data_IF_220014487085
#
_entry.id   IF_220014487085
#
_cell.length_a   1.000
_cell.length_b   1.000
_cell.length_c   1.000
_cell.angle_alpha   90.00
_cell.angle_beta   90.00
_cell.angle_gamma   90.00
#
_symmetry.space_group_name_H-M   'P 1'
#
loop_
_entity.id
_entity.type
_entity.pdbx_description
1 polymer ?
#
# COMPACT_ATOMS: atom_id res chain seq x y z
N UNK A 1 -8.92 31.31 -73.85
CA UNK A 1 -8.79 30.65 -72.70
C UNK A 1 -9.03 31.21 -71.34
N UNK A 2 -10.01 31.20 -71.02
CA UNK A 2 -10.29 31.84 -69.47
C UNK A 2 -11.43 31.31 -68.63
N UNK A 3 -11.60 30.13 -67.67
CA UNK A 3 -12.21 29.81 -66.68
C UNK A 3 -12.73 31.03 -65.85
N UNK A 4 -13.94 31.46 -65.67
CA UNK A 4 -14.37 31.86 -64.26
C UNK A 4 -15.67 30.96 -63.96
N UNK A 5 -15.94 30.81 -62.45
CA UNK A 5 -16.85 29.88 -61.43
C UNK A 5 -18.17 30.69 -61.27
N UNK A 6 -18.77 29.84 -61.10
CA UNK A 6 -20.55 29.91 -60.65
C UNK A 6 -20.50 29.16 -59.38
N UNK A 7 -20.73 29.96 -58.23
CA UNK A 7 -21.18 28.66 -56.88
C UNK A 7 -22.52 28.67 -57.35
N UNK A 8 -23.19 27.41 -56.80
CA UNK A 8 -24.03 26.65 -56.11
C UNK A 8 -24.50 26.53 -55.01
N UNK A 9 -24.96 27.05 -54.33
CA UNK A 9 -25.54 26.25 -52.72
C UNK A 9 -26.30 24.94 -53.16
N UNK A 10 -26.30 23.83 -52.59
CA UNK A 10 -27.57 22.98 -52.71
C UNK A 10 -27.21 22.34 -51.11
N UNK A 11 -28.60 22.51 -50.48
CA UNK A 11 -29.02 22.24 -49.15
C UNK A 11 -29.02 20.54 -48.86
N UNK A 12 -28.16 20.04 -47.67
CA UNK A 12 -28.31 18.55 -47.43
C UNK A 12 -29.52 18.56 -46.32
N UNK A 13 -30.60 18.16 -46.93
CA UNK A 13 -31.16 17.25 -45.92
C UNK A 13 -31.15 15.83 -45.17
N UNK A 14 -31.10 16.22 -43.77
CA UNK A 14 -30.98 15.13 -42.95
C UNK A 14 -31.75 14.29 -43.09
N UNK A 15 -31.73 12.63 -43.15
CA UNK A 15 -32.13 11.74 -42.99
C UNK A 15 -31.40 11.53 -41.17
N UNK A 16 -32.50 11.44 -40.99
CA UNK A 16 -32.32 10.91 -39.13
C UNK A 16 -32.55 9.79 -39.37
N UNK A 17 -31.79 8.43 -39.21
CA UNK A 17 -32.22 7.19 -38.98
C UNK A 17 -31.78 7.30 -37.17
N UNK A 18 -32.94 7.20 -36.52
CA UNK A 18 -32.51 6.70 -35.19
C UNK A 18 -32.36 5.23 -34.67
N UNK A 19 -30.83 4.59 -34.64
CA UNK A 19 -30.43 3.64 -34.39
C UNK A 19 -30.33 3.43 -32.67
N UNK A 20 -31.64 3.25 -32.03
CA UNK A 20 -32.03 2.88 -30.65
C UNK A 20 -30.81 2.47 -30.21
N UNK A 21 -29.74 2.53 -29.79
CA UNK A 21 -28.49 1.34 -29.34
C UNK A 21 -29.14 1.39 -27.82
N UNK A 22 -29.69 0.30 -27.75
CA UNK A 22 -30.29 -0.21 -26.10
C UNK A 22 -28.74 -0.39 -24.99
N UNK A 23 -28.40 0.58 -24.61
CA UNK A 23 -27.09 0.54 -23.29
C UNK A 23 -27.37 -0.76 -22.52
N UNK A 24 -26.93 -2.39 -22.99
CA UNK A 24 -26.95 -2.55 -22.05
C UNK A 24 -26.47 -2.87 -20.96
N UNK A 25 -26.16 -1.58 -19.51
CA UNK A 25 -26.21 -1.74 -18.74
C UNK A 25 -24.87 -3.49 -18.12
N UNK A 26 -23.72 -3.54 -18.20
CA UNK A 26 -23.11 -4.72 -18.14
C UNK A 26 -23.20 -4.77 -16.58
N UNK A 27 -23.52 -6.16 -15.65
CA UNK A 27 -23.50 -5.60 -14.32
C UNK A 27 -22.40 -5.53 -13.50
N UNK A 28 -22.38 -5.03 -12.98
CA UNK A 28 -20.98 -4.51 -12.03
C UNK A 28 -20.38 -5.74 -11.24
N UNK A 29 -19.43 -6.42 -11.76
CA UNK A 29 -18.87 -7.30 -11.42
C UNK A 29 -17.73 -6.77 -10.68
N UNK A 30 -17.62 -7.41 -9.12
CA UNK A 30 -16.57 -7.03 -8.13
C UNK A 30 -15.43 -8.54 -8.21
N UNK A 31 -14.31 -7.60 -8.11
CA UNK A 31 -13.20 -8.47 -8.00
C UNK A 31 -12.62 -8.69 -6.42
N UNK A 32 -13.03 -9.98 -5.76
CA UNK A 32 -13.03 -9.95 -4.36
C UNK A 32 -11.36 -9.99 -4.15
N UNK A 33 -10.68 -9.78 -2.98
CA UNK A 33 -9.63 -10.20 -2.08
C UNK A 33 -9.31 -10.90 -1.64
N UNK A 34 -8.81 -11.61 -1.47
CA UNK A 34 -8.62 -13.17 -0.72
C UNK A 34 -8.80 -12.83 0.73
N UNK A 35 -8.27 -11.46 1.56
CA UNK A 35 -8.32 -11.13 2.53
C UNK A 35 -9.28 -9.73 2.65
N UNK A 36 -9.91 -9.36 3.87
CA UNK A 36 -10.14 -7.96 3.54
C UNK A 36 -9.24 -7.27 4.69
N UNK A 37 -8.99 -6.01 4.10
CA UNK A 37 -7.81 -5.22 4.56
C UNK A 37 -8.99 -3.83 5.13
N UNK A 38 -7.45 -3.47 6.17
CA UNK A 38 -8.35 -1.70 6.65
C UNK A 38 -7.02 -0.81 6.52
N UNK A 39 -7.45 0.09 6.14
CA UNK A 39 -5.89 1.68 6.24
C UNK A 39 -6.38 2.08 7.51
N UNK A 40 -5.63 2.86 7.89
CA UNK A 40 -5.06 3.55 8.58
C UNK A 40 -4.35 4.70 8.94
N UNK A 41 -4.23 6.07 9.26
CA UNK A 41 -3.26 6.56 8.92
C UNK A 41 -2.88 7.49 10.48
N UNK A 42 -1.57 7.58 11.10
CA UNK A 42 -0.87 8.51 11.78
C UNK A 42 -0.38 9.58 11.60
N UNK A 43 -0.43 10.63 12.20
CA UNK A 43 0.54 12.09 12.06
C UNK A 43 0.22 12.46 13.43
N UNK A 44 2.08 12.61 13.64
CA UNK A 44 2.36 13.64 14.96
C UNK A 44 3.12 15.15 14.73
N UNK A 45 3.30 15.43 15.36
CA UNK A 45 3.95 17.07 15.33
C UNK A 45 5.47 16.99 16.01
N UNK A 46 6.91 17.04 15.40
CA UNK A 46 7.60 17.02 15.89
C UNK A 46 8.01 16.80 17.43
N UNK A 47 7.06 17.41 17.79
CA UNK A 47 7.77 17.93 19.54
C UNK A 47 6.37 17.28 20.40
N UNK A 48 5.73 16.36 19.50
CA UNK A 48 4.66 15.64 20.36
C UNK A 48 5.42 14.24 20.48
N UNK A 49 5.00 13.69 21.82
CA UNK A 49 5.29 12.69 22.18
C UNK A 49 4.04 11.89 22.61
N UNK A 50 3.84 10.68 21.85
CA UNK A 50 2.92 9.47 21.98
C UNK A 50 2.88 8.97 23.11
N UNK A 51 1.33 9.63 23.30
CA UNK A 51 0.91 8.61 24.97
C UNK A 51 0.23 7.59 24.91
N UNK A 52 -0.54 7.67 23.79
CA UNK A 52 -1.88 6.75 23.39
C UNK A 52 -1.30 6.11 21.71
N UNK A 53 -0.51 5.00 21.47
CA UNK A 53 -0.20 4.76 20.07
C UNK A 53 -1.36 4.39 19.21
N UNK A 54 -2.04 3.62 19.50
CA UNK A 54 -3.26 3.08 19.38
C UNK A 54 -4.17 4.18 19.15
N UNK A 55 -4.59 4.99 20.30
CA UNK A 55 -5.71 5.81 20.00
C UNK A 55 -5.17 6.87 19.45
N UNK A 56 -4.36 6.94 18.76
CA UNK A 56 -3.56 8.23 17.49
C UNK A 56 -3.90 7.70 16.32
N UNK A 57 -4.23 6.65 16.17
CA UNK A 57 -4.14 6.40 14.69
C UNK A 57 -5.51 5.86 14.10
N UNK A 58 -5.54 6.60 13.06
CA UNK A 58 -7.02 6.75 12.76
C UNK A 58 -7.67 5.75 11.72
N UNK A 59 -8.43 5.35 11.49
CA UNK A 59 -9.38 4.34 10.76
C UNK A 59 -9.26 5.30 9.60
N UNK A 60 -8.93 4.92 8.01
CA UNK A 60 -9.47 5.51 7.05
C UNK A 60 -10.80 5.03 6.45
N UNK A 61 -10.54 3.49 5.90
CA UNK A 61 -11.48 2.58 5.53
C UNK A 61 -10.86 1.01 5.40
N UNK A 62 -11.82 0.04 5.11
CA UNK A 62 -11.99 -0.86 5.12
C UNK A 62 -12.13 -1.89 3.64
N UNK A 63 -11.71 -2.22 3.13
CA UNK A 63 -12.07 -3.26 1.62
C UNK A 63 -12.05 -4.76 1.31
N UNK A 64 -12.86 -4.96 0.97
CA UNK A 64 -12.74 -6.66 0.36
C UNK A 64 -12.85 -7.05 -1.07
N UNK A 65 -12.79 -6.29 -2.20
CA UNK A 65 -12.58 -5.97 -3.19
C UNK A 65 -11.51 -4.98 -4.39
N UNK A 66 -11.33 -5.49 -5.07
CA UNK A 66 -10.10 -4.87 -5.83
C UNK A 66 -10.96 -2.98 -6.43
N UNK A 67 -11.93 -2.71 -6.50
CA UNK A 67 -12.90 -1.53 -6.87
C UNK A 67 -12.78 -0.88 -5.57
N UNK A 68 -13.19 -1.15 -4.27
CA UNK A 68 -12.91 -0.55 -2.95
C UNK A 68 -11.92 -0.35 -2.70
N UNK A 69 -10.84 -1.74 -2.83
CA UNK A 69 -9.46 -0.84 -2.96
C UNK A 69 -9.13 0.09 -3.79
N UNK A 70 -9.39 0.57 -5.36
CA UNK A 70 -9.09 1.69 -5.72
C UNK A 70 -9.86 2.92 -5.17
N UNK A 71 -11.11 2.01 -4.65
CA UNK A 71 -12.13 3.74 -4.59
C UNK A 71 -11.27 4.35 -3.17
N UNK A 72 -10.74 3.53 -2.47
CA UNK A 72 -9.93 4.00 -1.46
C UNK A 72 -8.72 4.49 -2.03
N UNK A 73 -7.83 3.91 -2.03
CA UNK A 73 -6.45 4.48 -2.63
C UNK A 73 -5.96 5.40 -3.26
N UNK A 74 -7.30 5.84 -4.64
CA UNK A 74 -6.87 6.64 -5.18
C UNK A 74 -7.28 8.00 -5.03
N UNK A 75 -7.58 8.12 -3.69
CA UNK A 75 -7.48 9.32 -2.61
C UNK A 75 -6.67 9.20 -1.81
N UNK A 76 -5.95 8.77 -1.62
CA UNK A 76 -5.13 9.06 -0.28
C UNK A 76 -4.31 10.26 -0.91
N UNK A 77 -3.65 10.62 -0.12
CA UNK A 77 -2.21 11.28 -0.26
C UNK A 77 -1.34 10.71 -0.63
N UNK A 78 -0.23 11.23 -1.60
CA UNK A 78 0.81 10.24 -2.06
C UNK A 78 1.59 10.40 -0.81
N UNK A 79 2.28 9.33 -0.52
CA UNK A 79 3.20 9.55 0.78
C UNK A 79 4.13 10.74 0.39
N UNK A 80 4.94 10.58 -0.58
CA UNK A 80 5.98 12.05 -0.68
C UNK A 80 5.17 13.62 -0.25
N UNK A 81 3.82 13.45 -0.50
CA UNK A 81 3.11 14.38 -0.42
C UNK A 81 2.75 15.00 1.22
N UNK A 82 2.86 13.76 2.06
CA UNK A 82 2.84 13.56 3.64
C UNK A 82 3.47 14.86 4.22
N UNK A 83 3.04 14.87 5.62
CA UNK A 83 3.90 15.93 6.51
C UNK A 83 4.81 14.61 7.47
N UNK A 84 5.78 15.52 7.58
CA UNK A 84 6.74 14.48 8.49
C UNK A 84 6.73 13.66 9.77
N UNK A 85 6.32 12.77 10.31
CA UNK A 85 6.64 11.55 10.75
C UNK A 85 4.94 11.36 10.79
N UNK A 86 4.64 10.80 9.92
CA UNK A 86 3.39 10.58 8.82
C UNK A 86 3.38 8.85 9.55
N UNK A 87 2.44 7.92 9.40
CA UNK A 87 2.66 6.60 8.82
C UNK A 87 1.15 6.27 8.43
N UNK A 88 1.25 5.23 7.18
CA UNK A 88 0.26 4.98 6.91
C UNK A 88 0.19 3.40 6.77
N UNK A 89 -0.79 3.18 7.56
CA UNK A 89 -0.85 1.46 8.06
C UNK A 89 -1.85 0.30 7.37
N UNK A 90 -1.59 -0.66 6.66
CA UNK A 90 -2.36 -1.68 5.58
C UNK A 90 -2.03 -3.14 6.98
N UNK A 91 -3.16 -3.52 6.94
CA UNK A 91 -3.96 -4.68 7.72
C UNK A 91 -4.98 -5.15 7.54
N UNK A 92 -4.56 -6.56 7.54
CA UNK A 92 -6.02 -7.57 7.68
C UNK A 92 -6.77 -7.16 8.77
N UNK A 93 -8.13 -7.20 7.73
CA UNK A 93 -9.24 -6.88 8.66
C UNK A 93 -9.45 -7.73 10.56
N UNK A 94 -9.35 -7.30 11.22
CA UNK A 94 -9.35 -7.64 12.54
C UNK A 94 -7.64 -8.03 13.24
N UNK A 95 -6.84 -7.50 12.72
CA UNK A 95 -5.60 -7.66 13.09
C UNK A 95 -5.00 -5.80 13.05
N UNK A 96 -4.87 -5.57 14.45
CA UNK A 96 -4.65 -4.34 15.16
C UNK A 96 -3.37 -4.46 14.98
N UNK A 97 -2.67 -2.86 14.17
CA UNK A 97 -1.11 -2.46 13.74
C UNK A 97 -0.53 -2.08 15.11
N UNK A 98 -0.35 -2.98 15.74
CA UNK A 98 0.20 -2.70 17.19
C UNK A 98 0.96 -4.33 17.85
N UNK A 99 1.87 -3.59 18.79
CA UNK A 99 2.76 -5.68 19.02
C UNK A 99 1.90 -6.24 19.86
N UNK A 100 0.81 -5.62 20.77
CA UNK A 100 -0.32 -6.79 21.23
C UNK A 100 -1.13 -7.18 20.78
N UNK A 101 -1.36 -7.39 19.77
CA UNK A 101 -2.07 -7.80 19.13
C UNK A 101 -1.93 -9.28 18.96
N UNK A 102 -2.95 -10.54 19.43
CA UNK A 102 -2.38 -11.78 19.08
C UNK A 102 -1.88 -11.80 17.76
N UNK A 103 -1.80 -11.36 16.47
CA UNK A 103 -1.37 -11.63 15.15
C UNK A 103 0.11 -11.20 15.35
N UNK A 104 0.12 -10.03 16.35
CA UNK A 104 1.72 -9.83 15.73
C UNK A 104 2.68 -10.12 17.31
N UNK A 105 2.19 -10.35 18.23
CA UNK A 105 3.10 -10.98 19.74
C UNK A 105 4.08 -11.93 19.51
N UNK A 106 3.87 -12.56 18.23
CA UNK A 106 5.12 -13.78 18.33
C UNK A 106 5.85 -13.38 17.35
N UNK A 107 5.42 -12.19 16.38
CA UNK A 107 5.83 -12.08 15.39
C UNK A 107 7.09 -10.99 14.75
N UNK A 108 7.14 -10.29 13.84
CA UNK A 108 8.39 -9.54 13.45
C UNK A 108 7.97 -8.60 12.24
N UNK A 109 9.03 -7.79 12.04
CA UNK A 109 8.88 -7.00 10.77
C UNK A 109 10.28 -7.32 10.03
N UNK A 110 10.24 -6.85 8.91
CA UNK A 110 10.77 -6.51 7.68
C UNK A 110 11.39 -5.11 7.51
N UNK A 111 11.96 -4.61 7.52
CA UNK A 111 12.65 -3.33 7.14
C UNK A 111 13.30 -2.47 6.11
N UNK A 112 12.57 -1.89 5.15
CA UNK A 112 13.34 -1.09 4.03
C UNK A 112 13.55 0.16 4.21
N UNK A 113 14.31 0.61 4.45
CA UNK A 113 15.11 2.52 4.27
C UNK A 113 14.93 2.80 3.00
N UNK A 114 13.91 4.09 2.89
CA UNK A 114 14.36 4.54 1.85
C UNK A 114 14.95 5.75 1.90
N UNK A 115 15.88 6.56 0.51
CA UNK A 115 16.11 7.51 0.49
C UNK A 115 14.71 8.15 -0.04
N UNK A 116 14.62 9.57 0.43
CA UNK A 116 13.43 10.74 -0.02
C UNK A 116 13.39 10.55 -1.60
N UNK A 117 11.49 10.58 -2.18
CA UNK A 117 11.13 10.70 -3.11
C UNK A 117 10.91 8.99 -3.57
N UNK A 118 11.40 8.04 -3.15
CA UNK A 118 10.82 6.75 -3.22
C UNK A 118 10.08 6.63 -2.68
N UNK A 119 9.46 6.89 -1.98
CA UNK A 119 8.55 6.24 -1.03
C UNK A 119 7.22 5.81 -1.82
N UNK A 120 6.66 6.54 -2.21
CA UNK A 120 5.35 6.84 -3.35
C UNK A 120 5.17 5.46 -4.27
N UNK A 121 6.17 5.44 -4.55
CA UNK A 121 6.42 4.38 -5.93
C UNK A 121 6.42 2.87 -5.02
N UNK A 122 7.71 2.47 -3.92
CA UNK A 122 7.72 1.58 -3.05
C UNK A 122 6.46 1.26 -2.26
N UNK A 123 5.53 1.83 -2.30
CA UNK A 123 4.50 1.89 -1.27
C UNK A 123 3.20 1.46 -1.98
N UNK A 124 3.14 2.47 -3.10
CA UNK A 124 1.92 1.05 -3.82
C UNK A 124 2.33 -0.29 -4.89
N UNK A 125 3.80 -0.25 -4.73
CA UNK A 125 4.13 -1.53 -5.31
C UNK A 125 3.76 -2.78 -4.03
N UNK A 126 4.21 -2.27 -2.57
CA UNK A 126 4.04 -2.84 -1.43
C UNK A 126 2.74 -3.74 -1.54
N UNK A 127 1.92 -2.64 -1.14
CA UNK A 127 0.38 -2.46 -1.41
C UNK A 127 -0.39 -3.11 -2.30
N UNK A 128 -0.15 -3.43 -3.31
CA UNK A 128 -0.54 -4.34 -4.51
C UNK A 128 0.02 -5.45 -4.24
N UNK A 129 1.37 -6.04 -4.06
CA UNK A 129 2.20 -7.30 -3.76
C UNK A 129 1.19 -7.80 -2.72
N UNK A 130 0.91 -6.55 -1.58
CA UNK A 130 0.28 -8.12 -0.28
C UNK A 130 -1.76 -7.91 -0.92
N UNK A 131 -2.20 -7.06 -1.20
CA UNK A 131 -3.49 -7.43 -1.54
C UNK A 131 -3.74 -8.42 -2.77
N UNK A 132 -2.70 -8.53 -3.75
CA UNK A 132 -3.24 -9.80 -4.80
C UNK A 132 -2.11 -10.51 -4.11
N UNK A 133 -2.40 -10.72 -2.67
CA UNK A 133 -1.48 -12.53 -2.52
C UNK A 133 -0.29 -12.88 -2.96
N UNK A 134 1.01 -12.01 -3.52
CA UNK A 134 2.20 -12.54 -4.41
C UNK A 134 2.95 -12.86 -2.97
N UNK A 135 3.03 -13.22 -2.11
CA UNK A 135 3.66 -13.30 -0.80
C UNK A 135 3.74 -14.99 -1.07
N UNK A 136 2.93 -15.61 -0.98
CA UNK A 136 2.64 -16.59 -0.90
C UNK A 136 2.85 -17.66 0.15
N UNK A 137 2.40 -17.14 1.66
CA UNK A 137 2.99 -17.22 2.94
C UNK A 137 1.57 -17.74 3.16
N UNK A 138 0.56 -17.99 2.96
CA UNK A 138 -0.35 -18.23 3.83
C UNK A 138 -1.12 -17.33 4.46
N UNK A 139 -1.27 -17.11 5.69
CA UNK A 139 -1.62 -16.67 6.86
C UNK A 139 -0.52 -14.97 7.47
N UNK A 140 0.71 -15.75 6.97
CA UNK A 140 1.76 -15.09 7.50
C UNK A 140 1.83 -13.70 7.70
N UNK A 141 1.32 -12.55 6.43
CA UNK A 141 1.16 -11.43 6.28
C UNK A 141 0.22 -10.52 7.40
N UNK A 142 0.56 -9.81 8.04
CA UNK A 142 -0.15 -8.99 9.42
C UNK A 142 -0.41 -8.23 7.97
N UNK A 143 0.52 -7.33 7.78
CA UNK A 143 0.17 -5.81 7.38
C UNK A 143 1.55 -5.56 7.06
N UNK A 144 1.53 -4.56 6.49
CA UNK A 144 2.55 -3.36 6.14
C UNK A 144 2.49 -1.74 6.55
N UNK A 145 3.52 -1.58 7.27
CA UNK A 145 3.74 0.22 7.63
C UNK A 145 4.21 1.20 6.59
N UNK A 146 4.19 2.06 6.11
CA UNK A 146 4.74 3.30 5.59
C UNK A 146 4.85 4.28 6.37
N UNK A 147 6.38 4.52 6.74
CA UNK A 147 6.48 5.49 7.51
C UNK A 147 7.57 7.02 7.01
N UNK A 148 6.88 7.95 7.23
CA UNK A 148 7.37 9.53 6.95
C UNK A 148 8.55 9.78 7.82
N UNK A 149 9.57 9.91 7.35
CA UNK A 149 10.44 10.60 8.52
C UNK A 149 11.50 11.81 7.64
N UNK A 150 12.26 12.61 8.59
CA UNK A 150 12.82 14.12 8.31
C UNK A 150 14.36 12.86 6.99
N UNK A 151 14.99 12.68 7.31
CA UNK A 151 15.90 11.98 6.66
C UNK A 151 15.62 11.10 5.43
N UNK A 152 15.15 10.14 5.79
CA UNK A 152 14.62 8.41 5.39
C UNK A 152 13.11 8.09 5.25
N UNK A 153 12.26 7.55 4.37
CA UNK A 153 11.28 7.10 4.75
C UNK A 153 11.82 5.11 4.94
N UNK A 154 10.82 4.96 5.55
CA UNK A 154 10.65 3.54 5.95
C UNK A 154 9.18 2.77 5.79
N UNK A 155 9.35 1.75 5.16
CA UNK A 155 8.59 0.66 4.48
C UNK A 155 9.27 -0.31 5.99
N UNK A 156 7.80 -0.96 6.43
CA UNK A 156 7.53 -2.28 6.82
C UNK A 156 6.52 -3.18 6.84
N UNK A 157 7.08 -4.53 6.44
CA UNK A 157 6.33 -5.70 6.47
C UNK A 157 5.73 -6.54 7.67
N UNK A 158 4.81 -6.54 8.14
CA UNK A 158 5.31 -7.17 9.40
C UNK A 158 3.91 -8.83 9.04
N UNK A 159 4.84 -9.61 10.13
CA UNK A 159 4.40 -11.42 10.17
C UNK A 159 4.26 -12.14 11.33
N UNK A 160 3.33 -13.00 11.40
CA UNK A 160 3.06 -13.33 12.32
C UNK A 160 4.12 -14.39 13.40
N UNK A 161 4.80 -14.91 12.70
CA UNK A 161 5.84 -15.56 13.42
C UNK A 161 7.55 -15.50 13.10
N UNK A 162 8.08 -15.08 13.98
CA UNK A 162 9.25 -14.66 13.97
C UNK A 162 10.11 -16.01 13.59
N UNK A 163 9.91 -16.95 14.34
CA UNK A 163 10.80 -18.05 14.58
C UNK A 163 10.81 -18.89 13.05
N UNK A 164 9.52 -18.58 12.26
CA UNK A 164 10.23 -19.95 11.34
C UNK A 164 11.26 -18.78 10.20
N UNK A 165 12.13 -19.26 10.25
CA UNK A 165 13.08 -18.78 9.42
C UNK A 165 12.90 -18.96 7.67
N UNK A 166 12.70 -19.71 7.60
CA UNK A 166 12.29 -20.40 5.66
C UNK A 166 11.21 -18.96 5.55
N UNK A 167 10.32 -19.15 6.08
CA UNK A 167 9.32 -18.44 5.86
C UNK A 167 9.43 -17.04 5.79
N UNK A 168 10.10 -16.23 6.80
CA UNK A 168 10.83 -14.79 6.77
C UNK A 168 12.10 -14.33 5.81
N UNK A 169 12.24 -15.59 5.41
CA UNK A 169 13.47 -15.30 3.83
C UNK A 169 12.80 -15.43 2.82
N UNK A 170 11.81 -16.56 3.24
CA UNK A 170 10.54 -15.93 1.55
C UNK A 170 10.03 -14.92 1.82
N UNK A 171 9.45 -13.83 2.55
CA UNK A 171 8.91 -12.75 3.05
C UNK A 171 9.96 -11.59 2.38
N UNK A 172 11.40 -11.80 2.74
CA UNK A 172 12.23 -11.21 2.47
C UNK A 172 12.40 -10.74 0.86
N UNK A 173 12.40 -12.30 0.02
CA UNK A 173 12.67 -12.84 -1.19
C UNK A 173 11.45 -12.12 -1.74
N UNK A 174 10.51 -12.05 -1.39
CA UNK A 174 9.39 -11.64 -2.20
C UNK A 174 9.39 -10.01 -2.26
N UNK A 175 9.80 -9.67 -1.01
CA UNK A 175 10.11 -8.31 -1.06
C UNK A 175 10.69 -7.34 -1.64
N UNK A 176 11.52 -8.21 -1.91
CA UNK A 176 12.94 -7.32 -2.90
C UNK A 176 12.31 -7.75 -4.55
N UNK A 177 11.70 -8.48 -4.83
CA UNK A 177 11.46 -9.41 -6.14
C UNK A 177 10.18 -8.10 -6.47
N UNK A 178 9.24 -7.83 -5.35
CA UNK A 178 8.12 -7.32 -6.34
C UNK A 178 8.42 -5.93 -6.28
N UNK A 179 9.18 -5.17 -5.33
CA UNK A 179 9.53 -3.63 -5.55
C UNK A 179 10.53 -3.91 -6.63
N UNK A 180 10.94 -4.78 -6.69
CA UNK A 180 12.45 -4.18 -7.89
C UNK A 180 13.51 -3.76 -7.12
N UNK A 181 13.45 -4.38 -5.78
CA UNK A 181 14.86 -3.52 -4.92
C UNK A 181 16.09 -3.76 -5.70
N UNK A 182 17.23 -2.96 -5.86
CA UNK A 182 18.63 -3.03 -6.47
C UNK A 182 18.94 -4.32 -4.68
N UNK A 183 20.19 -5.15 -5.54
CA UNK A 183 20.27 -7.12 -5.21
C UNK A 183 21.24 -6.22 -3.65
N UNK A 184 22.15 -4.92 -3.71
CA UNK A 184 22.78 -4.45 -2.68
C UNK A 184 21.83 -3.79 -1.31
N UNK A 185 20.65 -3.91 -1.81
CA UNK A 185 19.62 -3.12 -0.65
C UNK A 185 19.62 -3.88 0.24
N UNK A 186 20.03 -3.21 1.75
CA UNK A 186 20.23 -3.54 2.84
C UNK A 186 18.63 -4.20 3.69
N UNK A 187 18.30 -4.77 3.72
CA UNK A 187 16.85 -4.96 4.62
C UNK A 187 17.18 -5.91 5.97
N UNK A 188 16.51 -5.09 7.03
CA UNK A 188 16.87 -5.69 8.57
C UNK A 188 15.87 -6.32 8.81
N UNK A 189 15.33 -7.19 9.84
CA UNK A 189 14.47 -7.73 10.53
C UNK A 189 14.56 -7.29 11.89
N UNK A 190 13.42 -7.23 12.35
CA UNK A 190 13.01 -7.54 14.04
C UNK A 190 12.10 -8.01 14.35
N UNK A 191 12.17 -8.28 15.54
CA UNK A 191 11.28 -8.96 16.30
C UNK A 191 10.58 -8.34 17.42
N UNK A 192 9.20 -8.23 17.22
CA UNK A 192 8.22 -7.33 18.41
C UNK A 192 8.51 -6.96 19.43
N UNK A 193 8.97 -8.35 19.80
CA UNK A 193 9.04 -8.47 21.57
C UNK A 193 10.87 -7.85 21.66
N UNK A 194 11.93 -7.76 20.64
CA UNK A 194 13.23 -7.10 20.89
C UNK A 194 12.93 -5.64 21.04
N UNK A 195 11.67 -5.65 19.90
CA UNK A 195 11.69 -3.76 19.45
C UNK A 195 11.41 -2.73 20.43
N UNK A 196 10.26 -3.85 21.83
CA UNK A 196 9.78 -3.52 23.29
C UNK A 196 11.18 -3.73 23.88
N UNK A 197 11.78 -4.36 24.24
CA UNK A 197 12.68 -4.34 25.35
C UNK A 197 14.42 -3.06 25.13
N UNK A 198 14.17 -3.11 23.48
CA UNK A 198 14.97 -2.15 23.16
C UNK A 198 14.83 -0.85 23.60
N UNK A 199 13.12 -0.24 23.45
CA UNK A 199 12.12 0.78 23.48
C UNK A 199 12.45 1.46 22.22
N UNK A 200 13.03 0.30 20.85
CA UNK A 200 13.18 1.02 19.14
C UNK A 200 12.72 0.17 18.91
N UNK A 201 11.53 0.61 17.34
CA UNK A 201 11.80 -0.06 16.11
C UNK A 201 12.77 -0.30 15.82
N UNK A 202 13.68 0.45 15.42
CA UNK A 202 14.86 0.17 14.02
C UNK A 202 16.09 0.26 14.34
N UNK A 203 16.07 0.02 16.02
CA UNK A 203 17.35 -0.01 16.50
C UNK A 203 17.88 -1.30 16.90
N UNK A 204 19.18 -1.74 16.81
CA UNK A 204 19.58 -3.12 17.43
C UNK A 204 18.97 -4.67 16.47
N UNK A 205 18.98 -4.50 14.81
CA UNK A 205 18.43 -4.99 14.14
C UNK A 205 19.15 -6.11 13.31
N UNK A 206 18.77 -7.26 13.09
CA UNK A 206 19.16 -8.17 12.49
C UNK A 206 19.72 -7.63 10.56
N UNK A 207 20.98 -7.66 10.74
CA UNK A 207 20.92 -6.57 8.95
C UNK A 207 21.26 -7.92 8.22
N UNK A 208 20.37 -8.34 6.98
CA UNK A 208 20.33 -8.87 5.94
C UNK A 208 20.68 -8.45 4.54
N UNK A 209 22.22 -8.44 3.92
CA UNK A 209 22.61 -8.01 2.93
C UNK A 209 22.15 -8.26 1.61
#
# INVERSE_FOLDING_TARGET
>A
MTSSITTTHASLSLHQSATTTSEETQPITHHPLHYAWVFWFMHRSPKEKIKDYEGSMKRIASFTSIEEFWAVFSHLRRPNDLPYISDYHLFKQGVRPVWEDEANMQGGKWIVRLKKGLASRYWESLVLAIIGDQFDVHDEICGAVLSIRASEDIISVWNRTAANGRINLKIRDTIKKNLGLPADTIMEYKTHNDALRDRSSYSNTDIFR
#
